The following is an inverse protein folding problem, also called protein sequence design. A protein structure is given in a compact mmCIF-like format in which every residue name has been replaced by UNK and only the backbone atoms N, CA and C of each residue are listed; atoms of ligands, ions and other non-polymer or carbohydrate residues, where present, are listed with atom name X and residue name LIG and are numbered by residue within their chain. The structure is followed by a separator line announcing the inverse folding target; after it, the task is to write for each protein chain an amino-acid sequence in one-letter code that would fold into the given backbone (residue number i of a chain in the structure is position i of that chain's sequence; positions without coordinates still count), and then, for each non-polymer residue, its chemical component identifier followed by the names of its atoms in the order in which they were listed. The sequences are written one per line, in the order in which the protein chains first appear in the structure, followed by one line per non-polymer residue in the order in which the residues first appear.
data_IF_732378591007
#
_entry.id   IF_732378591007
#
_cell.length_a   1.000
_cell.length_b   1.000
_cell.length_c   1.000
_cell.angle_alpha   90.00
_cell.angle_beta   90.00
_cell.angle_gamma   90.00
#
_symmetry.space_group_name_H-M   'P 1'
#
loop_
_entity.id
_entity.type
_entity.pdbx_description
1 polymer ?
#
# COMPACT_ATOMS: atom_id res chain seq x y z
N UNK A 1 -16.37 5.12 18.29
CA UNK A 1 -15.18 5.59 17.54
C UNK A 1 -15.28 4.51 16.03
N UNK A 2 -15.26 5.76 15.07
CA UNK A 2 -15.33 5.02 13.58
C UNK A 2 -14.96 4.35 13.02
N UNK A 3 -13.10 5.74 13.50
CA UNK A 3 -12.01 4.62 12.67
C UNK A 3 -10.76 4.35 13.72
N UNK A 4 -9.72 3.54 13.60
CA UNK A 4 -8.10 3.30 13.66
C UNK A 4 -7.94 3.64 12.70
N UNK A 5 -6.83 4.29 13.02
CA UNK A 5 -5.90 4.86 11.69
C UNK A 5 -4.67 4.20 12.47
N UNK A 6 -4.00 2.83 11.81
CA UNK A 6 -2.99 2.12 11.78
C UNK A 6 -1.77 2.40 11.22
N UNK A 7 -0.26 3.19 11.61
CA UNK A 7 0.49 3.82 10.79
C UNK A 7 1.77 2.66 11.52
N UNK A 8 2.59 2.19 10.23
CA UNK A 8 3.47 1.43 10.41
C UNK A 8 4.77 1.94 10.28
N UNK A 9 6.22 1.89 11.02
CA UNK A 9 6.98 3.00 10.84
C UNK A 9 7.86 2.36 11.60
N UNK A 10 9.32 3.02 10.76
CA UNK A 10 10.56 2.71 10.84
C UNK A 10 11.80 3.79 10.47
N UNK A 11 12.57 4.69 11.14
CA UNK A 11 13.03 5.85 10.94
C UNK A 11 12.33 6.85 10.04
N UNK A 12 11.11 7.12 10.08
CA UNK A 12 9.88 8.01 9.10
C UNK A 12 10.05 9.65 9.99
N UNK A 13 10.96 9.72 10.98
CA UNK A 13 11.24 11.00 11.77
C UNK A 13 10.26 12.46 10.72
N UNK A 14 10.86 12.49 9.21
CA UNK A 14 10.66 13.56 8.33
C UNK A 14 9.26 13.31 8.07
N UNK A 15 8.40 12.26 7.91
CA UNK A 15 7.20 11.70 7.31
C UNK A 15 5.57 11.55 8.72
N UNK A 16 6.50 10.95 9.71
CA UNK A 16 5.39 10.41 10.68
C UNK A 16 4.56 11.65 11.19
N UNK A 17 4.87 12.82 11.24
CA UNK A 17 4.14 13.71 12.06
C UNK A 17 2.99 14.21 10.84
N UNK A 18 3.29 14.49 9.25
CA UNK A 18 2.33 14.55 8.34
C UNK A 18 1.38 13.45 7.94
N UNK A 19 1.57 12.52 8.22
CA UNK A 19 1.05 11.66 8.52
C UNK A 19 -0.37 11.30 9.21
N UNK A 20 0.00 11.68 10.71
CA UNK A 20 -0.87 11.76 12.22
C UNK A 20 -1.70 13.03 11.33
N UNK A 21 -0.94 14.13 11.38
CA UNK A 21 -1.64 15.53 11.03
C UNK A 21 -3.31 14.59 10.02
N UNK A 22 -2.98 14.36 9.18
CA UNK A 22 -3.97 13.91 8.20
C UNK A 22 -5.20 13.97 8.81
N UNK A 23 -5.10 13.06 10.30
CA UNK A 23 -6.44 12.41 10.79
C UNK A 23 -6.86 13.81 12.06
N UNK A 24 -5.99 14.99 12.53
CA UNK A 24 -6.26 15.67 13.71
C UNK A 24 -7.80 16.31 13.96
N UNK A 25 -8.71 16.08 12.55
CA UNK A 25 -9.88 16.44 12.28
C UNK A 25 -10.44 16.22 13.13
N UNK A 26 -10.63 14.62 12.61
CA UNK A 26 -11.27 13.20 12.98
C UNK A 26 -11.03 12.70 14.05
N UNK A 27 -10.02 13.45 15.32
CA UNK A 27 -9.21 13.05 16.32
C UNK A 27 -10.20 13.78 17.08
N UNK A 28 -10.13 15.18 17.01
CA UNK A 28 -10.68 16.31 17.56
C UNK A 28 -12.00 15.47 18.09
N UNK A 29 -12.82 15.12 16.89
CA UNK A 29 -14.17 15.34 16.66
C UNK A 29 -14.19 13.65 17.28
N UNK A 30 -13.51 12.89 18.12
CA UNK A 30 -13.57 11.57 18.40
C UNK A 30 -14.18 10.39 17.82
N UNK A 31 -13.91 10.88 16.55
CA UNK A 31 -14.51 9.93 15.57
C UNK A 31 -13.23 8.85 14.84
N UNK A 32 -12.00 9.68 15.04
CA UNK A 32 -10.87 8.20 14.71
C UNK A 32 -9.50 8.61 16.09
N UNK A 33 -9.01 7.34 15.71
CA UNK A 33 -7.99 7.42 16.48
C UNK A 33 -6.67 6.94 16.48
N UNK A 34 -5.33 7.26 16.19
CA UNK A 34 -4.07 6.91 15.50
C UNK A 34 -3.60 6.06 16.77
N UNK A 35 -2.73 4.43 15.75
CA UNK A 35 -1.98 3.71 16.71
C UNK A 35 -0.76 4.14 15.33
N UNK A 36 0.53 3.99 16.04
CA UNK A 36 1.75 4.35 15.23
C UNK A 36 2.28 2.76 15.86
N UNK A 37 2.98 2.44 15.26
CA UNK A 37 3.53 0.91 15.51
C UNK A 37 4.75 1.01 14.90
N UNK A 38 5.80 1.09 16.07
CA UNK A 38 7.42 1.46 15.59
C UNK A 38 8.38 0.33 15.62
N UNK A 39 8.82 -0.46 14.69
CA UNK A 39 9.91 -1.10 14.49
C UNK A 39 11.44 -0.35 14.81
N UNK A 40 11.51 -0.41 16.06
CA UNK A 40 12.86 -0.01 16.76
C UNK A 40 13.65 1.21 16.51
N UNK A 41 12.90 2.25 15.70
CA UNK A 41 13.57 3.65 15.00
C UNK A 41 14.34 3.82 16.10
N UNK A 42 15.60 4.82 15.43
CA UNK A 42 16.97 4.97 15.90
C UNK A 42 16.53 6.71 16.01
N UNK A 43 16.14 7.46 15.15
CA UNK A 43 15.62 8.80 14.98
C UNK A 43 14.81 9.21 15.85
N UNK A 44 13.96 10.53 15.96
CA UNK A 44 13.24 11.16 16.64
C UNK A 44 11.41 10.57 16.20
N UNK A 45 11.42 9.51 15.35
CA UNK A 45 10.26 8.83 15.22
C UNK A 45 9.06 8.45 16.16
N UNK A 46 9.81 7.99 17.11
CA UNK A 46 8.89 7.58 17.93
C UNK A 46 8.19 9.08 19.01
N UNK A 47 9.22 9.62 19.41
CA UNK A 47 9.24 10.62 19.86
C UNK A 47 8.25 11.77 19.26
N UNK A 48 8.33 12.20 18.31
CA UNK A 48 7.31 12.85 17.20
C UNK A 48 6.19 12.32 17.60
N UNK A 49 5.75 11.07 17.39
CA UNK A 49 4.44 10.15 17.31
C UNK A 49 3.80 10.29 18.81
N UNK A 50 4.41 10.45 19.75
CA UNK A 50 4.00 10.55 21.42
C UNK A 50 3.67 11.70 21.55
N UNK A 51 3.97 13.22 21.08
CA UNK A 51 4.22 14.57 20.84
C UNK A 51 2.86 15.09 20.31
N UNK A 52 2.48 14.06 19.51
CA UNK A 52 1.40 14.36 18.80
C UNK A 52 0.19 13.45 19.12
N UNK A 53 -0.02 12.58 20.16
CA UNK A 53 -1.11 12.17 20.88
C UNK A 53 -1.19 10.90 20.21
N UNK A 54 -0.58 10.37 19.39
CA UNK A 54 -0.35 8.90 19.07
C UNK A 54 -0.64 7.87 20.15
N UNK A 55 -0.89 6.44 20.02
CA UNK A 55 -1.01 5.55 20.93
C UNK A 55 0.41 4.84 20.19
N UNK A 56 1.72 4.91 20.56
CA UNK A 56 2.67 3.91 20.37
C UNK A 56 3.18 3.05 20.73
N UNK A 57 3.13 1.77 19.83
CA UNK A 57 3.53 0.12 20.12
C UNK A 57 4.81 -0.01 19.60
N UNK A 58 5.66 -0.82 20.43
CA UNK A 58 6.87 -1.33 19.45
C UNK A 58 6.74 -2.93 18.88
N UNK A 59 6.60 -2.98 18.33
CA UNK A 59 6.75 -4.13 16.85
C UNK A 59 7.93 -4.33 16.33
N UNK A 60 8.44 -5.01 15.85
CA UNK A 60 9.21 -5.74 14.56
C UNK A 60 9.18 -7.38 14.61
N UNK A 61 9.85 -7.86 13.53
CA UNK A 61 10.58 -7.11 12.39
C UNK A 61 10.37 -6.51 11.31
N UNK A 62 9.05 -7.47 11.09
CA UNK A 62 8.30 -6.94 9.59
C UNK A 62 6.85 -6.04 10.01
N UNK A 63 6.63 -5.59 8.50
CA UNK A 63 5.29 -4.92 8.43
C UNK A 63 3.90 -5.44 8.71
N UNK A 64 4.08 -6.92 8.44
CA UNK A 64 3.06 -7.73 8.80
C UNK A 64 2.96 -7.75 10.33
N UNK A 65 3.63 -8.19 10.98
CA UNK A 65 3.78 -8.17 12.40
C UNK A 65 2.98 -6.78 13.17
N UNK A 66 3.65 -5.63 12.71
CA UNK A 66 3.43 -4.16 13.16
C UNK A 66 1.41 -3.75 13.03
N UNK A 67 1.32 -4.19 11.45
CA UNK A 67 0.20 -3.73 11.16
C UNK A 67 -0.91 -4.58 12.01
N UNK A 68 -0.96 -5.87 12.29
CA UNK A 68 -1.21 -7.45 13.21
C UNK A 68 -1.33 -6.64 14.38
N UNK A 69 -0.31 -6.39 15.06
CA UNK A 69 -0.35 -5.38 16.74
C UNK A 69 -1.73 -4.34 16.37
N UNK A 70 -1.11 -3.74 15.26
CA UNK A 70 -2.07 -1.96 15.24
C UNK A 70 -3.37 -2.30 15.17
N UNK A 71 -4.11 -3.42 14.23
CA UNK A 71 -5.01 -3.66 14.14
C UNK A 71 -6.13 -4.55 15.05
N UNK A 72 -4.86 -5.32 15.68
CA UNK A 72 -5.61 -5.82 16.86
C UNK A 72 -5.97 -5.05 18.08
N UNK A 73 -5.00 -3.81 18.55
CA UNK A 73 -5.68 -2.82 19.21
C UNK A 73 -6.50 -2.12 19.10
N UNK A 74 -7.02 -1.94 18.09
CA UNK A 74 -7.88 -1.11 17.10
C UNK A 74 -9.64 -1.28 17.82
N UNK A 75 -9.91 0.16 18.05
CA UNK A 75 -11.21 0.28 18.73
C UNK A 75 -12.26 0.63 17.85
N UNK A 76 -11.61 1.12 16.55
CA UNK A 76 -12.76 1.49 15.69
C UNK A 76 -13.68 0.54 14.61
N UNK A 77 -14.74 0.77 14.50
CA UNK A 77 -15.34 -0.16 13.07
C UNK A 77 -14.50 -0.61 12.05
N UNK A 78 -13.94 0.70 11.61
CA UNK A 78 -12.86 0.82 10.46
C UNK A 78 -11.90 0.71 11.04
N UNK A 79 -10.99 0.31 10.34
CA UNK A 79 -9.08 0.07 10.55
C UNK A 79 -8.42 0.95 9.30
N UNK A 80 -7.64 1.23 9.05
CA UNK A 80 -7.09 1.46 7.87
C UNK A 80 -5.87 1.66 8.14
N UNK A 81 -5.03 0.84 7.54
CA UNK A 81 -3.59 0.89 7.27
C UNK A 81 -2.70 1.00 6.36
N UNK A 82 -1.52 2.51 6.65
CA UNK A 82 -1.10 2.67 6.18
C UNK A 82 1.29 2.96 6.42
N UNK A 83 1.50 3.16 5.65
CA UNK A 83 2.75 3.43 5.83
C UNK A 83 3.56 4.57 6.16
N UNK A 84 3.88 5.38 7.46
CA UNK A 84 4.42 6.30 7.65
C UNK A 84 4.87 7.73 6.53
N UNK A 85 4.88 7.39 5.30
CA UNK A 85 5.05 8.23 4.14
C UNK A 85 3.53 8.28 3.32
N UNK A 86 2.75 8.19 3.68
CA UNK A 86 1.50 8.50 3.57
C UNK A 86 0.75 9.22 3.84
N UNK A 87 -0.49 10.16 3.30
CA UNK A 87 -0.88 11.38 3.90
C UNK A 87 -1.89 11.20 2.75
N UNK A 88 -2.87 11.38 4.32
CA UNK A 88 -4.80 11.05 3.59
C UNK A 88 -5.88 12.79 3.41
N UNK A 89 -5.70 13.24 2.55
CA UNK A 89 -6.04 14.18 1.84
C UNK A 89 -7.55 14.82 2.99
N UNK A 90 -7.92 15.61 3.50
CA UNK A 90 -8.82 15.88 4.64
C UNK A 90 -10.48 15.18 3.55
N UNK A 91 -10.51 15.49 2.20
CA UNK A 91 -11.73 14.79 1.18
C UNK A 91 -11.37 13.55 1.81
N UNK A 92 -10.52 12.62 1.59
CA UNK A 92 -10.55 11.38 1.47
C UNK A 92 -10.77 11.12 2.73
N UNK A 93 -10.77 11.53 4.25
CA UNK A 93 -11.10 11.51 5.68
C UNK A 93 -12.28 10.93 5.37
N UNK A 94 -12.54 12.61 5.29
CA UNK A 94 -14.18 12.33 5.20
C UNK A 94 -14.92 11.44 4.30
N UNK A 95 -14.48 11.04 3.35
CA UNK A 95 -15.06 9.42 2.48
C UNK A 95 -14.62 8.45 3.67
N UNK A 96 -13.32 8.44 3.98
CA UNK A 96 -13.69 7.34 4.85
C UNK A 96 -14.06 6.80 5.96
N UNK A 97 -14.52 8.40 6.46
CA UNK A 97 -16.04 7.92 7.56
C UNK A 97 -17.19 7.95 6.71
N UNK A 98 -17.54 8.16 6.31
CA UNK A 98 -18.51 8.17 5.44
C UNK A 98 -19.17 6.67 4.53
N UNK A 99 -18.03 5.67 4.26
CA UNK A 99 -18.12 4.76 3.53
C UNK A 99 -19.58 3.88 3.63
N UNK A 100 -19.90 3.15 3.08
CA UNK A 100 -21.03 2.23 2.46
C UNK A 100 -21.08 1.36 1.86
N UNK A 101 -22.02 -0.16 1.88
CA UNK A 101 -21.68 -0.56 0.71
C UNK A 101 -20.53 -1.75 0.31
N UNK A 102 -19.68 -1.38 0.92
CA UNK A 102 -18.61 -2.27 1.21
C UNK A 102 -18.10 -2.76 2.68
N UNK A 103 -16.91 -4.06 2.36
CA UNK A 103 -16.34 -4.36 3.29
C UNK A 103 -14.92 -4.28 3.75
N UNK A 104 -14.18 -3.93 2.69
CA UNK A 104 -12.86 -2.94 2.55
C UNK A 104 -12.74 -2.18 1.37
N UNK A 105 -11.76 -1.65 1.03
CA UNK A 105 -11.55 -0.77 0.19
C UNK A 105 -10.11 -0.63 -0.53
N UNK A 106 -9.76 -0.36 -1.46
CA UNK A 106 -8.83 0.14 -2.24
C UNK A 106 -8.70 1.65 -2.41
N UNK A 107 -7.60 1.91 -1.72
CA UNK A 107 -7.19 3.86 -2.22
C UNK A 107 -6.21 4.28 -2.79
N UNK A 108 -7.27 4.92 -4.33
CA UNK A 108 -5.98 5.27 -5.19
C UNK A 108 -4.67 6.30 -4.47
N UNK A 109 -3.62 6.07 -5.17
CA UNK A 109 -2.34 6.36 -4.79
C UNK A 109 -1.80 6.93 -5.71
N UNK A 110 -1.55 8.76 -5.27
CA UNK A 110 -0.98 9.60 -6.04
C UNK A 110 0.17 9.89 -5.17
N UNK A 111 1.45 9.93 -6.46
CA UNK A 111 2.94 10.37 -5.34
C UNK A 111 3.70 11.75 -5.73
N UNK A 112 4.12 12.37 -4.79
CA UNK A 112 4.35 13.52 -4.63
C UNK A 112 5.18 13.99 -5.26
N UNK A 113 5.73 15.00 -6.45
CA UNK A 113 6.50 15.65 -6.83
C UNK A 113 6.00 16.40 -8.32
N UNK A 114 7.03 16.47 -9.25
CA UNK A 114 7.16 17.38 -10.09
C UNK A 114 7.66 17.01 -11.69
N UNK A 115 7.53 17.19 -12.94
CA UNK A 115 8.39 16.30 -13.67
C UNK A 115 7.54 15.35 -14.94
N UNK A 116 8.17 15.12 -15.66
CA UNK A 116 7.27 14.04 -16.67
C UNK A 116 7.55 12.77 -16.18
N UNK A 117 8.53 12.14 -15.35
CA UNK A 117 8.35 10.65 -14.82
C UNK A 117 7.39 10.60 -13.46
N UNK A 118 6.98 11.87 -12.46
CA UNK A 118 6.16 11.47 -11.48
C UNK A 118 4.87 11.32 -12.08
N UNK A 119 4.36 12.40 -13.17
CA UNK A 119 3.01 12.49 -14.03
C UNK A 119 3.31 10.63 -14.63
N UNK A 120 4.08 9.97 -15.21
CA UNK A 120 4.04 8.84 -15.96
C UNK A 120 3.81 7.77 -14.98
N UNK A 121 4.64 7.97 -13.33
CA UNK A 121 4.15 6.70 -12.60
C UNK A 121 2.66 7.26 -11.68
N UNK A 122 2.43 8.14 -12.02
CA UNK A 122 0.99 8.39 -11.55
C UNK A 122 -0.25 7.82 -12.52
N UNK A 123 0.26 7.86 -13.64
CA UNK A 123 -0.51 7.87 -14.65
C UNK A 123 -0.74 6.17 -14.55
N UNK A 124 0.27 5.94 -14.39
CA UNK A 124 0.36 4.34 -14.27
C UNK A 124 -0.15 3.27 -13.08
N UNK A 125 -0.27 4.34 -11.94
CA UNK A 125 -0.35 4.12 -10.94
C UNK A 125 -2.36 3.69 -10.55
N UNK A 126 -2.41 4.60 -11.52
CA UNK A 126 -3.95 5.12 -11.72
C UNK A 126 -4.45 3.53 -12.47
N UNK A 127 -3.71 3.02 -13.24
CA UNK A 127 -4.25 1.55 -13.53
C UNK A 127 -4.56 -0.11 -12.66
N UNK A 128 -3.91 0.43 -11.74
CA UNK A 128 -4.14 -0.37 -10.32
C UNK A 128 -4.99 -0.95 -9.56
N UNK A 129 -5.84 0.63 -9.73
CA UNK A 129 -7.03 0.95 -8.39
C UNK A 129 -7.78 -0.58 -8.84
N UNK A 130 -7.90 -1.15 -7.91
CA UNK A 130 -9.11 -2.25 -7.71
C UNK A 130 -8.30 -3.18 -8.47
N UNK A 131 -7.42 -3.52 -8.57
CA UNK A 131 -7.01 -4.76 -9.62
C UNK A 131 -6.05 -5.53 -8.64
N UNK A 132 -6.02 -7.35 -9.02
CA UNK A 132 -5.01 -7.71 -8.32
C UNK A 132 -3.28 -7.56 -7.92
N UNK A 133 -2.94 -6.22 -8.57
CA UNK A 133 -1.77 -5.71 -8.04
C UNK A 133 -1.73 -4.58 -7.52
N UNK A 134 -2.81 -3.89 -7.34
CA UNK A 134 -3.58 -3.12 -6.18
C UNK A 134 -3.18 -4.02 -4.21
N UNK A 135 -3.14 -2.98 -3.02
CA UNK A 135 -3.26 -3.16 -1.95
C UNK A 135 -4.73 -2.70 -1.32
N UNK A 136 -5.37 -3.48 -0.33
CA UNK A 136 -6.72 -3.44 0.20
C UNK A 136 -6.01 -2.18 1.82
N UNK A 137 -6.63 -0.85 1.86
CA UNK A 137 -6.09 -0.50 3.08
C UNK A 137 -6.83 0.00 4.16
N UNK A 138 -8.37 0.15 3.94
CA UNK A 138 -9.37 0.53 4.90
C UNK A 138 -10.12 -0.75 4.93
N UNK A 139 -10.71 -1.42 6.18
CA UNK A 139 -11.17 -2.81 6.28
C UNK A 139 -12.11 -2.40 7.19
N UNK A 140 -13.26 -2.82 7.17
CA UNK A 140 -14.45 -3.56 8.29
C UNK A 140 -12.85 -4.20 9.68
N UNK A 141 -13.09 -3.89 10.89
CA UNK A 141 -12.35 -4.81 11.63
C UNK A 141 -13.07 -6.12 11.76
N UNK A 142 -14.12 -6.36 11.44
CA UNK A 142 -14.64 -7.49 11.62
C UNK A 142 -14.02 -8.54 10.02
N UNK A 143 -13.54 -7.99 9.66
CA UNK A 143 -12.99 -8.35 7.53
C UNK A 143 -11.22 -8.92 8.55
N UNK A 144 -10.96 -8.09 9.33
CA UNK A 144 -9.36 -8.62 9.77
C UNK A 144 -9.54 -9.71 10.78
N UNK A 145 -10.74 -9.51 12.07
CA UNK A 145 -10.93 -10.82 12.24
C UNK A 145 -11.23 -11.89 11.70
N UNK A 146 -11.94 -11.89 10.76
CA UNK A 146 -11.99 -13.18 10.10
C UNK A 146 -11.12 -14.18 9.41
N UNK A 147 -10.20 -13.14 8.41
CA UNK A 147 -9.31 -13.62 7.84
C UNK A 147 -8.05 -13.76 8.82
N UNK A 148 -7.87 -13.27 10.13
CA UNK A 148 -6.98 -13.26 10.93
C UNK A 148 -5.81 -12.41 10.68
N UNK A 149 -5.63 -11.10 9.44
CA UNK A 149 -5.21 -10.47 9.09
C UNK A 149 -3.63 -10.38 8.82
N UNK A 150 -2.83 -9.70 8.44
CA UNK A 150 -1.18 -10.35 7.67
C UNK A 150 -0.71 -11.28 7.66
N UNK A 151 -0.37 -12.18 6.85
CA UNK A 151 0.27 -13.50 7.22
C UNK A 151 2.01 -13.13 7.36
N UNK A 152 2.25 -13.10 8.65
CA UNK A 152 3.46 -12.91 9.46
C UNK A 152 4.90 -13.88 8.85
N UNK A 153 4.46 -14.56 8.05
CA UNK A 153 5.56 -15.47 7.40
C UNK A 153 5.47 -14.56 6.26
N UNK A 154 5.36 -14.29 5.64
CA UNK A 154 5.68 -13.08 4.39
C UNK A 154 6.33 -11.89 4.88
N UNK A 155 7.25 -11.99 4.42
CA UNK A 155 8.22 -10.65 4.50
C UNK A 155 8.07 -9.51 3.75
N UNK A 156 7.91 -8.03 4.13
CA UNK A 156 7.31 -7.29 3.10
C UNK A 156 7.55 -7.45 1.05
N UNK A 157 6.63 -7.19 0.60
CA UNK A 157 6.19 -7.76 -0.87
C UNK A 157 5.04 -7.93 -1.14
N UNK A 158 4.95 -9.22 -1.07
CA UNK A 158 3.41 -9.78 -1.38
C UNK A 158 2.29 -10.24 -0.44
N UNK A 159 2.29 -9.37 0.75
CA UNK A 159 1.70 -9.92 2.28
C UNK A 159 0.72 -8.71 2.08
N UNK A 160 -0.03 -7.66 0.93
CA UNK A 160 -0.82 -7.27 0.77
C UNK A 160 -1.57 -7.71 0.26
N UNK A 161 -0.97 -8.29 -0.78
CA UNK A 161 -1.66 -9.30 -2.32
C UNK A 161 -2.33 -10.41 -1.75
N UNK A 162 -1.55 -11.32 -0.56
CA UNK A 162 -1.97 -12.28 0.29
C UNK A 162 -3.15 -11.63 1.45
N UNK A 163 -3.39 -10.94 1.78
CA UNK A 163 -4.45 -10.27 2.43
C UNK A 163 -5.85 -10.42 1.39
N UNK A 164 -5.36 -9.46 0.65
CA UNK A 164 -6.23 -9.35 -0.25
C UNK A 164 -6.98 -10.68 -0.99
N UNK A 165 -6.39 -11.65 -1.64
CA UNK A 165 -7.00 -12.89 -1.85
C UNK A 165 -7.68 -13.00 -0.44
N UNK A 166 -7.60 -13.60 0.73
CA UNK A 166 -8.23 -14.29 1.61
C UNK A 166 -9.43 -13.29 2.23
N UNK A 167 -9.14 -11.98 1.76
CA UNK A 167 -10.36 -10.80 1.48
C UNK A 167 -11.36 -11.42 1.12
N UNK A 168 -11.62 -11.54 -0.02
CA UNK A 168 -11.71 -11.56 -1.64
C UNK A 168 -12.40 -13.34 -1.05
N UNK A 169 -11.66 -14.09 -0.62
CA UNK A 169 -12.32 -15.63 -0.66
C UNK A 169 -13.56 -15.77 0.48
N UNK A 170 -13.14 -14.78 1.60
CA UNK A 170 -14.35 -14.92 2.94
C UNK A 170 -15.34 -14.05 2.23
N UNK A 171 -15.76 -13.74 0.67
CA UNK A 171 -16.98 -13.63 0.69
C UNK A 171 -16.08 -11.84 0.99
N UNK A 172 -15.94 -10.96 1.24
CA UNK A 172 -16.01 -9.71 1.64
C UNK A 172 -16.49 -9.04 0.36
N UNK A 173 -17.34 -7.84 0.18
CA UNK A 173 -17.74 -6.70 -0.66
C UNK A 173 -16.23 -5.78 -0.62
N UNK A 174 -16.10 -5.83 -1.93
CA UNK A 174 -14.53 -4.96 -1.77
C UNK A 174 -14.60 -3.60 -3.22
N UNK A 175 -14.91 -2.47 -2.31
CA UNK A 175 -14.76 -1.29 -3.46
C UNK A 175 -13.35 -0.79 -3.90
N UNK A 176 -13.50 0.26 -4.61
CA UNK A 176 -12.61 1.69 -4.70
C UNK A 176 -12.86 2.80 -4.19
N UNK A 177 -12.35 3.87 -3.19
CA UNK A 177 -12.70 5.05 -2.84
C UNK A 177 -12.24 5.98 -4.31
N UNK A 178 -13.26 7.04 -4.19
CA UNK A 178 -12.99 7.77 -5.42
C UNK A 178 -11.92 9.11 -5.53
N UNK A 179 -11.16 9.40 -3.62
CA UNK A 179 -10.42 10.07 -3.04
C UNK A 179 -9.20 9.50 -3.04
N UNK A 180 -8.28 9.99 -3.06
CA UNK A 180 -6.81 8.88 -3.40
C UNK A 180 -6.15 9.68 -2.03
N UNK A 181 -5.05 8.52 -2.11
CA UNK A 181 -3.97 9.08 -0.26
C UNK A 181 -2.70 9.54 -1.34
N UNK A 182 -1.69 10.39 -0.57
CA UNK A 182 -0.94 10.87 -1.07
C UNK A 182 0.56 9.93 -0.67
N UNK A 183 1.15 9.39 -1.56
CA UNK A 183 2.47 8.85 -1.00
C UNK A 183 3.68 9.67 -1.28
N UNK A 184 4.62 10.25 -0.11
CA UNK A 184 5.59 10.97 0.52
C UNK A 184 6.61 10.44 -0.26
N UNK A 185 7.19 9.38 -1.22
CA UNK A 185 7.90 8.40 -1.52
C UNK A 185 9.16 9.29 -1.45
N UNK A 186 10.53 9.16 -0.44
CA UNK A 186 11.41 9.78 -0.71
C UNK A 186 12.23 9.64 -2.28
N UNK A 187 13.37 10.28 -3.20
CA UNK A 187 13.92 9.90 -4.10
C UNK A 187 15.07 9.32 -3.64
N UNK A 188 14.61 7.85 -3.87
CA UNK A 188 15.57 6.59 -3.97
C UNK A 188 16.67 7.30 -4.90
N UNK A 189 17.99 6.61 -4.87
CA UNK A 189 18.93 6.24 -5.97
C UNK A 189 18.52 5.28 -6.45
N UNK A 190 19.03 4.94 -7.88
CA UNK A 190 19.34 3.70 -8.62
C UNK A 190 19.26 2.11 -7.94
N UNK A 191 20.63 2.48 -7.23
CA UNK A 191 21.19 1.36 -5.94
C UNK A 191 20.22 0.94 -5.30
N UNK A 192 19.54 1.89 -4.15
CA UNK A 192 18.42 1.99 -2.86
C UNK A 192 17.02 1.52 -3.87
N UNK A 193 17.33 2.05 -5.07
CA UNK A 193 15.91 0.93 -5.77
C UNK A 193 16.12 -0.12 -6.13
N UNK A 194 17.14 -0.83 -6.28
CA UNK A 194 17.14 -2.21 -6.93
C UNK A 194 17.46 -2.88 -5.26
N UNK A 195 18.22 -2.13 -4.32
CA UNK A 195 17.79 -3.17 -3.06
C UNK A 195 16.70 -2.93 -2.69
N UNK A 196 15.89 -2.64 -2.60
CA UNK A 196 14.61 -2.49 -1.94
C UNK A 196 13.51 -3.30 -2.94
N UNK A 197 13.47 -3.44 -4.02
CA UNK A 197 13.21 -4.68 -4.81
C UNK A 197 13.55 -5.73 -4.78
N UNK A 198 14.92 -6.20 -4.14
CA UNK A 198 15.63 -7.20 -4.35
C UNK A 198 14.97 -7.84 -3.08
N UNK A 199 14.18 -7.03 -1.96
CA UNK A 199 14.36 -7.41 -0.71
C UNK A 199 12.74 -7.82 -0.97
N UNK A 200 11.96 -7.41 -1.61
CA UNK A 200 10.86 -7.80 -1.50
C UNK A 200 10.40 -8.77 -2.69
N UNK A 201 11.23 -9.41 -3.18
CA UNK A 201 11.21 -10.48 -3.87
C UNK A 201 11.61 -11.92 -3.30
N UNK A 202 11.75 -11.21 -1.86
CA UNK A 202 12.21 -12.50 -0.84
C UNK A 202 11.35 -13.80 -0.30
N UNK A 203 9.80 -12.67 -0.35
CA UNK A 203 8.68 -13.95 -0.10
C UNK A 203 8.19 -14.44 -1.24
N UNK A 204 8.37 -14.09 -2.49
CA UNK A 204 7.52 -14.19 -3.70
C UNK A 204 7.29 -15.78 -3.99
N UNK A 205 8.53 -16.61 -3.50
CA UNK A 205 9.12 -17.89 -3.58
C UNK A 205 7.59 -18.40 -2.80
N UNK A 206 7.35 -18.07 -1.69
CA UNK A 206 6.82 -18.56 -0.32
C UNK A 206 5.00 -18.34 -1.13
N UNK A 207 5.24 -17.10 -1.52
CA UNK A 207 3.83 -16.56 -1.81
C UNK A 207 3.28 -17.64 -3.01
N UNK A 208 4.08 -17.84 -4.10
CA UNK A 208 3.43 -18.31 -5.28
C UNK A 208 3.51 -19.88 -4.71
N UNK A 209 3.91 -20.69 -4.16
CA UNK A 209 3.79 -21.70 -3.35
C UNK A 209 2.75 -22.05 -2.81
N UNK A 210 2.46 -21.00 -1.37
CA UNK A 210 1.15 -20.81 -1.14
C UNK A 210 -0.36 -20.85 -1.75
N UNK A 211 -0.26 -20.32 -2.85
CA UNK A 211 -1.41 -20.08 -3.60
C UNK A 211 -1.26 -20.64 -4.97
N UNK A 212 -0.11 -21.86 -5.17
CA UNK A 212 0.02 -22.07 -6.37
C UNK A 212 -1.30 -22.38 -6.89
N UNK A 213 -1.24 -21.74 -8.39
CA UNK A 213 -2.46 -22.21 -9.32
C UNK A 213 -3.60 -20.75 -9.47
N UNK A 214 -3.95 -20.77 -8.18
CA UNK A 214 -4.75 -19.26 -8.36
C UNK A 214 -4.72 -18.19 -9.29
N UNK A 215 -5.68 -17.36 -9.71
CA UNK A 215 -6.13 -16.52 -10.59
C UNK A 215 -5.23 -15.51 -10.39
N UNK A 216 -5.22 -15.13 -9.53
CA UNK A 216 -4.88 -13.86 -9.40
C UNK A 216 -3.23 -13.75 -9.22
N UNK A 217 -2.71 -14.99 -8.70
CA UNK A 217 -1.32 -15.27 -8.75
C UNK A 217 -0.66 -14.97 -10.16
N UNK A 218 -1.29 -15.95 -10.85
CA UNK A 218 -1.15 -16.26 -11.89
C UNK A 218 -1.08 -14.99 -13.08
N UNK A 219 -2.12 -14.08 -12.99
CA UNK A 219 -2.27 -12.22 -13.69
C UNK A 219 -0.97 -11.62 -13.01
N UNK A 220 -1.03 -11.57 -11.37
CA UNK A 220 0.32 -10.51 -10.51
C UNK A 220 1.15 -10.88 -11.58
N UNK A 221 2.00 -12.25 -11.81
CA UNK A 221 3.54 -12.47 -12.21
C UNK A 221 3.13 -12.78 -13.72
N UNK A 222 2.56 -12.43 -14.47
CA UNK A 222 2.19 -12.60 -15.99
C UNK A 222 2.97 -11.52 -16.36
N UNK A 223 4.04 -11.59 -17.46
CA UNK A 223 4.35 -11.04 -18.05
C UNK A 223 3.23 -10.15 -18.92
N UNK A 224 2.56 -10.68 -19.71
CA UNK A 224 1.56 -10.10 -20.40
C UNK A 224 0.52 -9.33 -19.64
N UNK A 225 -0.12 -9.87 -18.55
CA UNK A 225 -0.95 -9.02 -17.77
C UNK A 225 -0.13 -7.24 -17.24
N UNK A 226 0.98 -7.71 -16.82
CA UNK A 226 1.47 -6.56 -16.51
C UNK A 226 1.67 -5.62 -17.81
N UNK A 227 2.39 -5.89 -18.83
CA UNK A 227 2.52 -5.04 -19.73
C UNK A 227 1.54 -4.95 -20.84
N UNK A 228 0.67 -4.77 -20.74
CA UNK A 228 -0.75 -5.29 -21.42
C UNK A 228 -1.99 -5.02 -20.42
N UNK A 229 -2.27 -5.94 -20.22
CA UNK A 229 -3.61 -6.40 -19.41
C UNK A 229 -3.91 -5.49 -18.12
N UNK A 230 -3.37 -5.39 -17.74
CA UNK A 230 -3.86 -3.99 -16.73
C UNK A 230 -3.94 -2.64 -17.64
N UNK A 231 -3.82 -2.52 -18.87
CA UNK A 231 -3.92 -1.45 -19.23
C UNK A 231 -4.95 -1.38 -20.15
N UNK A 232 -5.70 -2.34 -20.31
CA UNK A 232 -6.79 -2.67 -21.26
C UNK A 232 -8.04 -3.06 -20.69
N UNK A 233 -8.07 -3.89 -19.23
CA UNK A 233 -9.02 -4.72 -18.10
C UNK A 233 -9.76 -3.46 -18.08
N UNK A 234 -11.33 -3.94 -17.84
CA UNK A 234 -12.14 -2.91 -17.94
C UNK A 234 -12.30 -1.80 -18.76
N UNK A 235 -12.02 -1.79 -19.28
CA UNK A 235 -12.15 -0.44 -20.49
C UNK A 235 -11.07 0.50 -20.26
N UNK A 236 -10.03 0.19 -19.50
CA UNK A 236 -8.81 1.35 -18.99
C UNK A 236 -8.00 1.79 -20.72
N UNK A 237 -8.08 0.81 -21.85
CA UNK A 237 -7.26 1.18 -22.89
C UNK A 237 -7.94 2.69 -23.55
N UNK A 238 -8.94 3.56 -22.92
CA UNK A 238 -9.75 4.94 -23.41
C UNK A 238 -8.24 5.33 -22.94
N UNK A 239 -7.96 5.29 -21.74
CA UNK A 239 -7.27 6.24 -20.79
C UNK A 239 -5.82 6.04 -21.55
N UNK A 240 -5.38 5.24 -22.12
CA UNK A 240 -4.33 5.15 -22.67
C UNK A 240 -3.71 5.99 -23.79
N UNK A 241 -5.14 5.77 -24.95
CA UNK A 241 -5.29 6.62 -25.98
C UNK A 241 -5.01 8.15 -25.68
N UNK A 242 -6.05 8.89 -24.37
CA UNK A 242 -5.56 10.10 -24.20
C UNK A 242 -4.64 10.50 -24.04
N UNK A 243 -3.35 9.51 -23.06
CA UNK A 243 -2.01 9.89 -23.00
C UNK A 243 -0.97 9.53 -23.25
N UNK A 244 -0.96 8.93 -24.82
CA UNK A 244 -0.15 8.37 -24.99
C UNK A 244 1.31 8.50 -24.97
N UNK A 245 1.80 9.88 -24.68
CA UNK A 245 2.95 9.82 -23.95
C UNK A 245 3.35 9.44 -23.12
N UNK A 246 2.37 9.59 -21.98
CA UNK A 246 2.53 8.86 -20.11
C UNK A 246 2.88 7.69 -20.79
N UNK A 247 1.59 7.23 -21.59
CA UNK A 247 2.05 5.22 -21.87
C UNK A 247 3.44 5.20 -22.37
N UNK A 248 3.83 5.68 -23.20
CA UNK A 248 5.28 5.55 -23.41
C UNK A 248 6.16 5.94 -22.58
N UNK A 249 6.44 6.39 -21.85
CA UNK A 249 7.07 6.70 -20.45
C UNK A 249 7.14 5.61 -19.91
N UNK A 250 5.78 5.67 -19.71
CA UNK A 250 5.64 3.97 -18.27
C UNK A 250 5.97 2.64 -18.82
N UNK A 251 6.13 2.27 -20.11
CA UNK A 251 6.85 1.18 -21.15
C UNK A 251 8.44 1.49 -21.03
N UNK A 252 8.63 2.68 -21.45
CA UNK A 252 9.97 3.13 -21.63
C UNK A 252 10.64 2.60 -19.80
N UNK A 253 9.89 3.14 -19.15
CA UNK A 253 10.57 2.55 -17.41
C UNK A 253 10.23 1.33 -17.17
N UNK A 254 9.61 0.41 -17.77
CA UNK A 254 9.11 -0.81 -17.40
C UNK A 254 10.40 -1.43 -18.18
N UNK A 255 10.49 -1.49 -19.58
CA UNK A 255 11.90 -1.84 -20.23
C UNK A 255 13.49 -1.82 -19.45
N UNK A 256 13.33 -0.58 -19.17
CA UNK A 256 14.41 0.01 -18.45
C UNK A 256 14.97 -0.78 -17.12
N UNK A 257 13.91 -0.78 -16.65
CA UNK A 257 14.05 -1.64 -15.30
C UNK A 257 14.27 -3.65 -15.52
N UNK A 258 13.62 -3.82 -16.59
CA UNK A 258 13.24 -5.20 -17.19
C UNK A 258 15.23 -5.53 -17.39
N UNK A 259 15.98 -4.54 -18.55
CA UNK A 259 16.82 -5.23 -19.28
C UNK A 259 18.11 -4.90 -17.50
N UNK A 260 17.94 -4.16 -16.55
CA UNK A 260 18.45 -4.21 -15.32
C UNK A 260 18.54 -5.26 -14.69
N UNK A 261 17.46 -5.74 -14.66
CA UNK A 261 17.03 -7.18 -13.78
C UNK A 261 17.70 -8.27 -14.50
N UNK A 262 17.49 -8.18 -15.97
CA UNK A 262 17.87 -9.01 -16.60
C UNK A 262 19.90 -9.43 -16.50
N UNK A 263 20.53 -8.55 -16.32
CA UNK A 263 21.84 -8.02 -16.91
C UNK A 263 22.50 -8.51 -14.86
N UNK A 264 21.29 -7.65 -14.23
CA UNK A 264 22.30 -8.35 -12.84
C UNK A 264 21.82 -9.69 -12.02
N UNK A 265 20.89 -10.38 -13.00
CA UNK A 265 20.66 -11.68 -12.51
C UNK A 265 21.85 -12.69 -13.07
N UNK A 266 22.90 -12.59 -14.18
CA UNK A 266 23.86 -12.80 -14.92
C UNK A 266 25.05 -12.83 -14.18
N UNK A 267 25.19 -11.66 -13.21
CA UNK A 267 26.53 -11.64 -12.15
C UNK A 267 25.99 -12.62 -10.82
N UNK A 268 25.09 -12.90 -10.79
CA UNK A 268 24.96 -13.39 -9.31
C UNK A 268 24.61 -15.18 -9.85
N UNK A 269 24.96 -15.51 -11.04
CA UNK A 269 25.67 -16.50 -11.23
C UNK A 269 26.96 -17.00 -11.48
#
# INVERSE_FOLDING_TARGET
MKLTVVITTKNEAANIAASIHSFDSAVARGEAEVIVVDNASSDDTKKIALELGAAVYDKGPERSAQRNLGWRMARGEWVIVLDADMIIPPETVEEILSVEGADAYWIPEVRTGSGFRVKARNFERSFYDGTCIDALRLFRKGVLEATGGYDENLIAGPEDWELDIRVLAAGAKCAVLKNHLIHNEKRLTFKKMLEKKAYYTRSFAAYKEKWRGHPAVRRQFSPWYRFVGVFVEKGKWKKVLRHPILFAGVMFERFAVGIVYLFNRKKSR
#
